data_IF_363621220974
#
_entry.id   IF_363621220974
#
_cell.length_a   1.000
_cell.length_b   1.000
_cell.length_c   1.000
_cell.angle_alpha   90.00
_cell.angle_beta   90.00
_cell.angle_gamma   90.00
#
_symmetry.space_group_name_H-M   'P 1'
#
loop_
_entity.id
_entity.type
_entity.pdbx_description
1 polymer ?
#
# COMPACT_ATOMS: atom_id res chain seq x y z
N UNK A 1 4.17 -49.76 -33.58
CA UNK A 1 4.21 -48.90 -32.07
C UNK A 1 2.82 -49.00 -31.32
N UNK A 2 2.70 -49.71 -30.19
CA UNK A 2 1.64 -49.41 -29.43
C UNK A 2 1.01 -48.18 -29.20
N UNK A 3 -0.03 -47.97 -29.25
CA UNK A 3 -0.96 -46.82 -29.04
C UNK A 3 -0.53 -45.88 -27.29
N UNK A 4 -0.42 -46.67 -26.80
CA UNK A 4 -0.32 -46.31 -25.31
C UNK A 4 1.51 -45.75 -25.41
N UNK A 5 2.21 -46.44 -25.88
CA UNK A 5 3.51 -45.58 -26.18
C UNK A 5 3.48 -44.03 -26.83
N UNK A 6 2.33 -43.74 -27.66
CA UNK A 6 2.35 -42.54 -28.42
C UNK A 6 1.88 -41.78 -27.08
N UNK A 7 0.92 -41.93 -26.63
CA UNK A 7 0.44 -41.17 -25.58
C UNK A 7 1.15 -41.29 -24.81
N UNK A 8 1.82 -41.99 -24.05
CA UNK A 8 2.89 -41.72 -22.48
C UNK A 8 3.78 -40.47 -23.15
N UNK A 9 4.35 -40.90 -24.34
CA UNK A 9 5.34 -39.75 -25.17
C UNK A 9 4.70 -38.45 -25.76
N UNK A 10 3.45 -38.40 -25.88
CA UNK A 10 2.59 -37.41 -25.92
C UNK A 10 2.61 -36.06 -24.32
N UNK A 11 2.04 -37.44 -23.33
CA UNK A 11 2.05 -36.76 -22.77
C UNK A 11 3.09 -36.05 -21.71
N UNK A 12 4.48 -37.51 -21.89
CA UNK A 12 5.79 -36.73 -21.11
C UNK A 12 6.02 -35.39 -22.25
N UNK A 13 6.02 -35.00 -23.47
CA UNK A 13 6.40 -33.84 -23.83
C UNK A 13 5.34 -32.69 -23.74
N UNK A 14 4.29 -32.73 -23.48
CA UNK A 14 3.21 -31.69 -22.59
C UNK A 14 3.70 -31.72 -21.09
N UNK A 15 4.32 -32.14 -20.43
CA UNK A 15 4.57 -32.01 -19.27
C UNK A 15 6.03 -31.04 -19.23
N UNK A 16 6.84 -31.47 -20.12
CA UNK A 16 8.31 -30.58 -19.85
C UNK A 16 7.90 -29.03 -20.46
N UNK A 17 6.43 -28.38 -20.87
CA UNK A 17 6.33 -27.39 -21.54
C UNK A 17 5.61 -26.13 -20.62
N UNK A 18 4.96 -27.07 -19.45
CA UNK A 18 4.05 -26.30 -18.25
C UNK A 18 4.90 -25.39 -17.62
N UNK A 19 4.65 -24.06 -18.06
CA UNK A 19 4.68 -23.11 -17.09
C UNK A 19 5.78 -22.20 -16.93
N UNK A 20 6.45 -22.13 -17.64
CA UNK A 20 7.27 -20.66 -17.10
C UNK A 20 6.33 -19.07 -17.21
N UNK A 21 5.27 -19.11 -16.32
CA UNK A 21 4.76 -18.17 -16.77
C UNK A 21 4.16 -17.87 -15.60
N UNK A 22 5.27 -17.43 -14.82
CA UNK A 22 4.69 -17.24 -13.52
C UNK A 22 5.64 -15.71 -13.02
N UNK A 23 5.12 -15.00 -14.57
CA UNK A 23 5.01 -13.42 -14.46
C UNK A 23 4.31 -13.08 -13.07
N UNK A 24 4.73 -12.91 -11.40
CA UNK A 24 4.21 -11.68 -11.02
C UNK A 24 4.43 -10.56 -11.97
N UNK A 25 3.28 -10.11 -11.83
CA UNK A 25 3.67 -8.47 -12.39
C UNK A 25 4.42 -7.93 -11.61
N UNK A 26 5.30 -6.76 -11.90
CA UNK A 26 6.10 -6.30 -11.28
C UNK A 26 4.79 -5.44 -10.32
N UNK A 27 3.96 -5.17 -10.84
CA UNK A 27 2.98 -3.95 -10.70
C UNK A 27 1.95 -4.62 -9.65
N UNK A 28 1.73 -6.07 -9.24
CA UNK A 28 0.89 -6.66 -8.44
C UNK A 28 1.02 -6.34 -7.08
N UNK A 29 0.20 -4.89 -6.74
CA UNK A 29 -0.24 -4.31 -5.89
C UNK A 29 1.03 -2.95 -5.03
N UNK A 30 1.06 -2.47 -6.02
CA UNK A 30 1.54 -0.71 -5.70
C UNK A 30 0.51 -0.14 -5.64
N UNK A 31 -0.47 -0.03 -4.49
CA UNK A 31 -1.91 0.85 -4.59
C UNK A 31 -0.93 2.24 -4.06
N UNK A 32 -1.30 3.65 -4.73
CA UNK A 32 -0.98 5.04 -4.31
C UNK A 32 -2.58 5.08 -3.61
N UNK A 33 -2.67 4.58 -2.52
CA UNK A 33 -4.13 4.23 -1.68
C UNK A 33 -4.62 5.70 -1.27
N UNK A 34 -5.33 5.49 -1.33
CA UNK A 34 -6.22 7.61 -0.71
C UNK A 34 -5.74 7.13 0.91
N UNK A 35 -5.52 6.25 1.34
CA UNK A 35 -5.12 6.14 2.39
C UNK A 35 -3.42 6.39 2.99
N UNK A 36 -3.21 5.88 3.93
CA UNK A 36 -1.88 5.43 4.24
C UNK A 36 -1.43 4.72 3.48
N UNK A 37 -2.29 3.39 3.31
CA UNK A 37 -1.71 1.95 2.48
C UNK A 37 -0.95 1.81 1.23
N UNK A 38 0.34 2.08 1.00
CA UNK A 38 1.32 1.93 -0.12
C UNK A 38 1.56 0.14 -0.69
N UNK A 39 1.55 -0.42 0.30
CA UNK A 39 1.87 -2.04 -0.54
C UNK A 39 1.15 -2.62 -0.93
N UNK A 40 -0.10 -2.54 -0.52
CA UNK A 40 -1.06 -3.66 -0.70
C UNK A 40 -0.76 -5.06 -0.15
N UNK A 41 0.22 -5.22 1.15
CA UNK A 41 0.52 -6.38 1.74
C UNK A 41 0.81 -7.54 0.90
N UNK A 42 1.00 -7.74 0.17
CA UNK A 42 0.84 -9.07 -1.09
C UNK A 42 1.46 -10.08 -0.18
N UNK A 43 1.16 -11.60 -0.24
CA UNK A 43 1.66 -12.93 -0.10
C UNK A 43 2.09 -13.67 -1.36
N UNK A 44 1.82 -13.12 -2.68
CA UNK A 44 2.01 -13.89 -3.71
C UNK A 44 3.76 -14.13 -4.17
N UNK A 45 4.11 -13.93 -3.09
CA UNK A 45 6.08 -14.44 -3.43
C UNK A 45 5.69 -15.81 -2.70
N UNK A 46 5.02 -15.96 -1.26
CA UNK A 46 4.74 -17.28 -0.69
C UNK A 46 4.57 -18.20 -1.96
N UNK A 47 3.27 -18.04 -3.16
CA UNK A 47 3.02 -18.98 -3.80
C UNK A 47 3.48 -19.05 -5.20
N UNK A 48 5.02 -18.98 -4.95
CA UNK A 48 6.15 -19.37 -6.18
C UNK A 48 6.27 -21.04 -5.95
N UNK A 49 6.34 -21.73 -6.77
CA UNK A 49 7.15 -22.99 -7.01
C UNK A 49 8.36 -22.83 -6.56
N UNK A 50 8.62 -24.01 -5.61
CA UNK A 50 10.17 -24.19 -5.50
C UNK A 50 10.99 -23.45 -4.55
N UNK A 51 12.16 -23.21 -4.29
CA UNK A 51 12.30 -21.74 -4.16
C UNK A 51 12.88 -20.84 -4.80
N UNK A 52 12.35 -19.87 -3.79
CA UNK A 52 11.77 -18.16 -4.62
C UNK A 52 12.72 -17.41 -3.98
N UNK A 53 13.36 -16.19 -4.76
CA UNK A 53 13.63 -15.23 -4.01
C UNK A 53 13.38 -13.97 -4.66
N UNK A 54 13.02 -12.66 -4.21
CA UNK A 54 12.72 -11.58 -4.96
C UNK A 54 13.00 -10.14 -4.27
N UNK A 55 13.62 -9.26 -4.77
CA UNK A 55 13.48 -7.47 -4.37
C UNK A 55 12.91 -6.65 -5.20
N UNK A 56 12.44 -5.84 -4.80
CA UNK A 56 11.47 -5.02 -5.42
C UNK A 56 11.56 -3.58 -5.54
N UNK A 57 11.77 -2.81 -5.77
CA UNK A 57 12.04 -1.35 -5.80
C UNK A 57 10.85 -0.50 -6.41
N UNK A 58 9.95 0.38 -5.67
CA UNK A 58 8.88 1.14 -6.59
C UNK A 58 9.08 2.57 -6.43
N UNK A 59 9.23 3.32 -7.17
CA UNK A 59 9.12 4.84 -7.16
C UNK A 59 7.99 5.53 -8.16
N UNK A 60 7.57 6.44 -6.82
CA UNK A 60 6.04 7.21 -7.15
C UNK A 60 6.24 8.65 -7.07
N UNK A 61 5.55 9.18 -8.16
CA UNK A 61 5.66 10.45 -8.45
C UNK A 61 4.06 11.09 -8.54
N UNK A 62 3.71 11.47 -7.46
CA UNK A 62 2.29 12.24 -6.98
C UNK A 62 2.77 13.43 -7.39
N UNK A 63 1.10 14.41 -8.03
CA UNK A 63 0.73 15.75 -8.23
C UNK A 63 -0.59 15.89 -7.42
N UNK A 64 -0.46 16.24 -6.71
CA UNK A 64 -1.56 16.67 -5.61
C UNK A 64 -1.43 18.14 -5.56
N UNK A 65 -2.50 18.84 -6.29
CA UNK A 65 -2.60 19.85 -5.96
C UNK A 65 -4.23 20.93 -5.84
N UNK A 66 -4.37 21.69 -5.52
CA UNK A 66 -5.66 22.28 -5.22
C UNK A 66 -5.73 23.76 -4.93
N UNK A 67 -6.66 24.08 -4.31
CA UNK A 67 -6.82 25.52 -3.64
C UNK A 67 -7.83 25.82 -2.65
N UNK A 68 -7.22 26.43 -1.79
CA UNK A 68 -7.99 26.65 -0.25
C UNK A 68 -9.08 27.73 -0.56
N UNK A 69 -10.04 27.69 0.21
CA UNK A 69 -10.87 28.34 0.44
C UNK A 69 -11.45 30.12 1.18
N UNK A 70 -10.12 30.34 0.96
CA UNK A 70 -9.43 31.56 1.34
C UNK A 70 -9.99 32.50 2.27
N UNK A 71 -9.92 31.42 3.68
CA UNK A 71 -10.69 32.31 4.50
C UNK A 71 -9.63 32.93 5.55
N UNK A 72 -8.16 33.24 4.89
CA UNK A 72 -7.09 34.57 5.45
C UNK A 72 -7.19 35.13 4.41
N UNK A 73 -7.52 35.72 3.50
CA UNK A 73 -7.37 35.95 2.46
C UNK A 73 -9.58 36.75 2.06
N UNK A 74 -9.51 37.03 2.76
CA UNK A 74 -11.18 37.33 2.70
C UNK A 74 -11.97 36.92 1.67
N UNK A 75 -12.22 35.40 1.44
CA UNK A 75 -12.81 34.69 0.62
C UNK A 75 -12.16 35.25 -1.07
N UNK A 76 -10.89 35.00 -1.17
CA UNK A 76 -10.37 34.98 -2.03
C UNK A 76 -9.34 33.36 -2.40
N UNK A 77 -9.69 32.50 -2.75
CA UNK A 77 -9.03 31.29 -3.18
C UNK A 77 -7.49 31.32 -3.00
N UNK A 78 -6.58 31.17 -2.86
CA UNK A 78 -5.27 30.62 -3.08
C UNK A 78 -4.68 29.30 -3.23
N UNK A 79 -3.72 29.55 -4.50
CA UNK A 79 -3.65 27.59 -5.21
C UNK A 79 -2.74 27.14 -4.14
N UNK A 80 -3.15 25.90 -4.07
CA UNK A 80 -1.77 25.02 -3.01
C UNK A 80 -1.62 24.59 -4.16
N UNK A 81 -0.08 24.39 -4.33
CA UNK A 81 1.11 23.53 -5.06
C UNK A 81 0.91 22.39 -4.50
N UNK A 82 1.45 21.37 -5.68
CA UNK A 82 1.51 20.17 -5.24
C UNK A 82 2.42 19.59 -3.91
N UNK A 83 1.82 19.06 -3.15
CA UNK A 83 1.82 19.12 -1.53
C UNK A 83 2.36 18.22 -0.90
N UNK A 84 2.76 17.01 -2.07
CA UNK A 84 3.46 15.52 -2.07
C UNK A 84 5.16 15.86 -2.41
N UNK A 85 5.68 15.04 -1.49
CA UNK A 85 6.80 14.33 -2.00
C UNK A 85 6.78 13.07 -2.83
N UNK A 86 8.19 12.88 -3.94
CA UNK A 86 8.13 11.68 -4.42
C UNK A 86 8.63 11.00 -3.88
N UNK A 87 8.24 9.23 -3.26
CA UNK A 87 8.75 8.50 -2.50
C UNK A 87 8.81 7.51 -2.84
N UNK A 88 9.91 6.07 -2.59
CA UNK A 88 9.88 5.15 -2.94
C UNK A 88 9.86 4.27 -1.64
N UNK A 89 9.89 2.93 -2.23
CA UNK A 89 9.26 1.87 -1.62
C UNK A 89 9.86 0.22 -1.85
N UNK A 90 10.66 -0.41 -0.53
CA UNK A 90 11.25 -1.49 -1.08
C UNK A 90 10.20 -2.78 -0.52
N UNK A 91 10.18 -3.81 -1.66
CA UNK A 91 9.66 -5.24 -1.03
C UNK A 91 10.61 -6.23 -1.07
N UNK A 92 10.55 -7.05 -0.62
CA UNK A 92 11.55 -8.60 -0.51
C UNK A 92 10.83 -9.72 -0.31
N UNK A 93 10.77 -10.61 -1.09
CA UNK A 93 10.32 -11.54 -0.61
C UNK A 93 11.42 -13.74 -0.58
N UNK A 94 11.28 -14.19 0.16
CA UNK A 94 11.92 -15.50 0.34
C UNK A 94 10.98 -16.64 0.47
N UNK A 95 11.31 -17.97 -0.12
CA UNK A 95 10.20 -19.06 -0.23
C UNK A 95 10.84 -20.20 -0.40
N UNK A 96 10.80 -20.82 0.59
CA UNK A 96 11.35 -22.59 0.03
C UNK A 96 10.50 -23.51 -0.04
N UNK A 97 10.33 -25.05 -0.72
CA UNK A 97 9.49 -25.97 -0.50
C UNK A 97 10.22 -26.86 0.46
N UNK A 98 10.12 -27.12 1.98
CA UNK A 98 11.15 -27.79 2.41
C UNK A 98 10.82 -29.15 2.30
N UNK A 99 9.57 -29.59 1.52
CA UNK A 99 9.11 -31.15 0.84
C UNK A 99 7.79 -30.36 0.15
N UNK A 100 7.30 -31.60 -0.39
CA UNK A 100 5.90 -31.79 -1.00
C UNK A 100 4.64 -30.95 -0.29
N UNK A 101 5.00 -31.35 1.19
CA UNK A 101 3.78 -30.49 2.07
C UNK A 101 3.96 -29.54 2.70
N UNK A 102 5.43 -28.80 2.90
CA UNK A 102 5.08 -27.68 3.49
C UNK A 102 6.27 -27.04 3.20
N UNK A 103 5.39 -25.63 3.21
CA UNK A 103 6.13 -24.37 2.62
C UNK A 103 6.84 -23.69 3.53
N UNK A 104 7.73 -22.90 3.49
CA UNK A 104 8.53 -21.68 4.37
C UNK A 104 8.66 -20.38 3.79
N UNK A 105 8.44 -18.97 4.00
CA UNK A 105 9.03 -17.91 3.88
C UNK A 105 8.60 -16.92 4.77
N UNK A 106 9.41 -15.82 4.33
CA UNK A 106 10.08 -14.72 4.90
C UNK A 106 9.76 -13.67 3.43
N UNK A 107 8.34 -12.60 4.17
CA UNK A 107 7.82 -11.79 3.23
C UNK A 107 8.40 -10.09 4.08
N UNK A 108 8.98 -9.32 3.43
CA UNK A 108 9.17 -8.06 3.77
C UNK A 108 8.16 -7.00 2.97
N UNK A 109 8.21 -5.85 3.31
CA UNK A 109 7.33 -4.58 2.98
C UNK A 109 7.07 -3.51 4.00
N UNK A 110 6.69 -2.40 2.95
CA UNK A 110 6.71 -0.77 3.82
C UNK A 110 5.06 -0.51 3.49
N UNK A 111 4.20 -1.38 4.26
CA UNK A 111 2.90 -1.39 4.36
C UNK A 111 2.10 0.43 4.17
N UNK A 112 2.82 1.63 5.19
CA UNK A 112 2.06 2.55 5.51
C UNK A 112 2.80 3.58 5.49
N UNK A 113 2.39 4.66 4.81
CA UNK A 113 3.15 5.76 4.54
C UNK A 113 2.75 6.91 4.15
N UNK A 114 3.46 8.23 4.33
CA UNK A 114 2.84 9.71 4.02
C UNK A 114 3.97 10.53 3.85
N UNK A 115 4.26 11.41 2.96
CA UNK A 115 5.25 12.13 3.07
C UNK A 115 4.36 13.51 2.33
N UNK A 116 4.11 14.75 3.05
CA UNK A 116 3.37 15.45 2.30
C UNK A 116 4.12 16.97 3.16
N UNK A 117 4.37 17.83 2.32
CA UNK A 117 4.53 19.31 2.57
C UNK A 117 4.23 20.34 1.78
N UNK A 118 3.40 21.31 2.23
CA UNK A 118 2.59 22.66 2.22
C UNK A 118 3.61 23.52 1.99
N UNK A 119 3.15 24.45 0.58
CA UNK A 119 4.54 25.67 0.24
C UNK A 119 3.26 26.06 -0.05
N UNK A 120 4.06 27.87 -0.60
CA UNK A 120 3.16 28.78 -1.12
C UNK A 120 2.62 29.63 0.00
N UNK A 121 1.74 30.03 -0.53
CA UNK A 121 0.79 31.37 0.53
C UNK A 121 -0.62 30.94 0.66
N UNK A 122 -1.13 29.55 0.32
CA UNK A 122 -2.29 29.02 1.14
C UNK A 122 -2.51 29.18 2.51
N UNK A 123 -3.39 28.76 3.00
CA UNK A 123 -3.78 28.77 4.07
C UNK A 123 -3.79 27.62 5.21
N UNK A 124 -2.80 26.56 4.47
CA UNK A 124 -2.09 25.90 4.89
C UNK A 124 -0.54 26.11 5.05
N UNK A 125 -0.17 27.44 5.02
CA UNK A 125 1.36 27.74 5.22
C UNK A 125 1.16 28.94 6.05
N UNK A 126 1.62 29.03 7.20
CA UNK A 126 1.72 29.89 8.17
C UNK A 126 2.97 31.48 7.35
N UNK A 127 2.68 32.59 7.50
CA UNK A 127 3.26 33.53 7.50
C UNK A 127 4.97 33.64 8.63
N UNK A 128 6.07 34.01 7.94
CA UNK A 128 7.14 33.38 8.82
C UNK A 128 7.35 34.36 9.88
N UNK A 129 7.89 34.27 10.76
CA UNK A 129 8.96 34.65 11.81
C UNK A 129 10.12 34.07 11.31
N UNK A 130 10.79 35.69 11.10
CA UNK A 130 12.03 35.76 10.22
C UNK A 130 12.34 34.89 8.60
N UNK A 131 10.91 35.61 7.87
CA UNK A 131 10.91 35.22 6.53
C UNK A 131 11.25 33.51 5.57
N UNK A 132 10.78 32.93 6.49
CA UNK A 132 10.93 31.35 6.09
C UNK A 132 9.21 30.76 6.64
N UNK A 133 8.72 30.35 5.29
CA UNK A 133 7.29 29.89 5.28
C UNK A 133 7.55 28.59 5.84
N UNK A 134 6.33 28.15 6.38
CA UNK A 134 6.57 27.26 7.00
C UNK A 134 4.83 26.33 6.83
N UNK A 135 4.77 25.30 5.82
CA UNK A 135 3.58 24.38 5.61
C UNK A 135 3.59 23.47 6.63
N UNK A 136 2.11 23.28 6.54
CA UNK A 136 1.79 21.76 7.39
C UNK A 136 2.34 20.70 6.28
N UNK A 137 2.74 19.90 7.51
CA UNK A 137 4.14 18.55 6.77
C UNK A 137 3.75 17.54 7.56
N UNK A 138 3.19 16.60 7.22
CA UNK A 138 3.27 15.11 7.88
C UNK A 138 4.00 13.99 7.51
N UNK A 139 4.93 13.25 7.90
CA UNK A 139 5.46 12.14 7.57
C UNK A 139 5.27 10.90 8.36
N UNK A 140 4.87 9.44 7.64
CA UNK A 140 4.83 8.48 8.62
C UNK A 140 5.37 7.35 7.39
N UNK A 141 6.30 6.35 8.19
CA UNK A 141 6.67 5.19 7.69
C UNK A 141 6.57 4.32 8.56
N UNK A 142 6.20 3.08 7.75
CA UNK A 142 6.14 1.24 8.21
C UNK A 142 7.08 0.75 7.71
N UNK A 143 7.52 -0.58 8.64
CA UNK A 143 8.04 -1.68 7.66
C UNK A 143 7.47 -2.85 8.56
N UNK A 144 7.47 -3.46 7.95
CA UNK A 144 6.81 -5.14 7.83
C UNK A 144 7.43 -6.39 7.68
N UNK A 145 7.55 -7.41 8.51
CA UNK A 145 8.36 -8.69 8.72
C UNK A 145 7.20 -9.71 8.58
N UNK A 146 6.71 -10.26 7.55
CA UNK A 146 5.72 -11.63 7.62
C UNK A 146 6.45 -12.77 7.36
N UNK A 147 6.64 -13.43 8.66
CA UNK A 147 7.19 -15.07 8.13
C UNK A 147 5.36 -15.76 8.13
N UNK A 148 5.72 -17.01 6.94
CA UNK A 148 4.85 -17.51 6.46
C UNK A 148 5.82 -19.34 6.94
N UNK A 149 4.35 -20.22 7.39
CA UNK A 149 4.57 -21.66 6.94
C UNK A 149 3.27 -22.37 6.55
N UNK A 150 3.18 -22.67 5.51
CA UNK A 150 2.30 -23.68 4.52
C UNK A 150 2.39 -24.91 4.24
N UNK A 151 1.10 -25.85 4.43
CA UNK A 151 0.51 -26.97 4.23
C UNK A 151 -0.22 -27.29 3.23
N UNK A 152 0.33 -27.85 2.17
CA UNK A 152 -0.09 -28.63 1.44
C UNK A 152 -1.28 -29.86 1.86
N UNK A 153 -2.55 -29.20 1.71
CA UNK A 153 -3.37 -30.72 2.75
C UNK A 153 -3.45 -31.82 1.45
N UNK A 154 -3.81 -30.99 0.17
CA UNK A 154 -3.51 -32.00 -1.17
C UNK A 154 -2.98 -31.37 -2.61
N UNK A 155 -2.84 -31.76 -3.85
CA UNK A 155 -2.31 -31.28 -4.76
C UNK A 155 -2.81 -29.81 -5.04
N UNK A 156 -4.32 -29.86 -4.46
CA UNK A 156 -5.13 -28.53 -5.20
C UNK A 156 -5.02 -27.85 -4.41
N UNK A 157 -5.30 -27.89 -2.41
CA UNK A 157 -5.55 -26.74 -1.37
C UNK A 157 -4.70 -27.26 -0.58
N UNK A 158 -4.13 -25.57 -0.19
CA UNK A 158 -3.21 -25.45 0.94
C UNK A 158 -3.29 -24.61 1.88
N UNK A 159 -3.55 -24.59 3.00
CA UNK A 159 -3.54 -23.67 4.21
C UNK A 159 -2.18 -22.53 4.47
N UNK A 160 -1.95 -21.63 5.16
CA UNK A 160 -0.75 -21.03 5.60
C UNK A 160 -1.17 -20.18 6.76
N UNK A 161 -0.01 -20.05 7.30
CA UNK A 161 -0.06 -18.77 8.80
C UNK A 161 1.31 -18.69 9.28
N UNK A 162 1.13 -17.53 9.90
CA UNK A 162 2.41 -16.99 10.57
C UNK A 162 2.37 -15.65 10.93
N UNK A 163 3.26 -15.02 11.75
CA UNK A 163 3.58 -14.09 12.69
C UNK A 163 3.90 -12.56 11.48
N UNK A 164 3.10 -11.71 12.00
CA UNK A 164 3.46 -10.48 11.36
C UNK A 164 4.08 -9.26 12.40
N UNK A 165 5.21 -8.56 12.25
CA UNK A 165 5.91 -7.85 12.78
C UNK A 165 6.09 -6.63 12.21
N UNK A 166 5.73 -5.21 12.68
CA UNK A 166 5.09 -4.40 12.48
C UNK A 166 6.29 -3.31 13.01
N UNK A 167 6.81 -2.14 12.49
CA UNK A 167 7.50 -1.08 13.19
C UNK A 167 6.71 0.17 12.05
N UNK A 168 6.50 1.18 13.22
CA UNK A 168 5.92 2.41 12.71
C UNK A 168 6.65 3.76 13.44
N UNK A 169 6.33 4.82 12.66
CA UNK A 169 6.93 5.77 12.99
C UNK A 169 6.45 6.82 12.47
N UNK A 170 6.17 8.36 13.18
CA UNK A 170 5.72 9.35 12.00
C UNK A 170 5.86 11.00 13.08
N UNK A 171 6.05 11.92 11.78
CA UNK A 171 5.69 13.63 12.56
C UNK A 171 4.44 13.99 12.27
N UNK A 172 4.11 14.65 12.36
CA UNK A 172 3.16 15.87 11.86
C UNK A 172 3.11 17.27 12.33
N UNK A 173 3.77 18.19 11.64
CA UNK A 173 3.26 19.50 11.90
C UNK A 173 2.12 20.65 11.33
N UNK A 174 0.99 20.75 11.98
CA UNK A 174 -0.23 21.71 11.36
C UNK A 174 0.81 22.94 11.31
N UNK A 175 0.31 23.65 10.53
CA UNK A 175 0.62 25.55 10.03
C UNK A 175 -0.79 25.64 9.27
N UNK A 176 -0.53 27.10 9.70
CA UNK A 176 -1.43 27.82 8.67
C UNK A 176 -2.99 28.17 9.64
N UNK A 177 -3.71 29.00 8.75
CA UNK A 177 -5.11 29.53 9.40
C UNK A 177 -6.03 28.75 9.81
N UNK A 178 -6.11 27.71 8.84
CA UNK A 178 -6.82 26.57 8.36
C UNK A 178 -7.06 25.63 10.39
N UNK A 179 -5.92 25.70 10.47
CA UNK A 179 -5.80 24.78 12.28
C UNK A 179 -6.11 25.82 13.11
N UNK A 180 -6.71 27.03 13.20
CA UNK A 180 -7.03 28.01 13.98
C UNK A 180 -6.02 27.82 15.24
N UNK A 181 -6.43 27.50 16.63
CA UNK A 181 -5.65 27.46 17.73
C UNK A 181 -4.92 26.04 18.09
N UNK A 182 -5.16 25.38 16.89
CA UNK A 182 -3.58 24.05 16.76
C UNK A 182 -2.79 24.72 15.59
N UNK A 183 -2.98 25.85 15.24
CA UNK A 183 -1.44 26.04 14.27
C UNK A 183 -0.61 26.10 14.77
N UNK A 184 0.58 25.57 14.45
CA UNK A 184 1.99 25.36 15.02
C UNK A 184 1.78 23.91 15.96
N UNK A 185 1.12 23.60 16.31
CA UNK A 185 0.54 22.01 16.37
C UNK A 185 1.90 20.96 15.75
N UNK A 186 2.77 20.21 16.80
CA UNK A 186 3.77 19.43 16.55
C UNK A 186 3.53 18.32 17.25
N UNK A 187 3.53 17.14 16.56
CA UNK A 187 3.37 15.58 17.25
C UNK A 187 4.48 14.61 16.25
N UNK A 188 5.67 14.16 16.95
CA UNK A 188 6.21 13.41 16.69
C UNK A 188 6.14 11.87 17.87
N UNK A 189 6.14 10.88 16.68
CA UNK A 189 5.94 9.58 17.38
C UNK A 189 7.17 8.34 17.51
N UNK A 190 7.33 8.10 18.45
CA UNK A 190 8.52 7.51 18.59
C UNK A 190 8.03 5.89 17.37
N UNK A 191 9.33 5.41 16.94
CA UNK A 191 9.20 4.18 17.03
C UNK A 191 8.61 2.77 17.54
N UNK A 192 7.35 2.43 17.43
CA UNK A 192 7.08 1.47 17.62
C UNK A 192 7.22 0.05 17.34
N UNK A 193 7.29 -0.77 17.90
CA UNK A 193 7.43 -2.81 17.28
C UNK A 193 6.29 -3.01 18.08
N UNK A 194 5.37 -3.62 16.95
CA UNK A 194 3.66 -4.60 17.74
C UNK A 194 4.17 -5.38 16.62
N UNK A 195 2.97 -6.58 17.12
CA UNK A 195 2.87 -8.11 16.35
C UNK A 195 1.55 -8.27 15.78
N UNK A 196 1.26 -9.05 14.90
CA UNK A 196 -0.17 -9.84 13.88
C UNK A 196 0.23 -10.38 14.06
N UNK A 197 -0.61 -11.05 12.81
CA UNK A 197 -0.68 -12.77 12.16
C UNK A 197 -1.41 -12.75 10.81
N UNK A 198 -1.00 -13.28 10.28
CA UNK A 198 -1.52 -13.71 8.55
C UNK A 198 -1.86 -15.21 8.85
N UNK A 199 -2.91 -15.48 8.17
CA UNK A 199 -3.70 -17.10 7.53
C UNK A 199 -4.77 -16.92 6.57
N UNK A 200 -4.13 -17.30 6.09
CA UNK A 200 -4.91 -17.54 4.26
C UNK A 200 -4.95 -19.20 3.98
N UNK A 201 -5.79 -19.16 2.68
CA UNK A 201 -5.84 -20.69 2.08
C UNK A 201 -5.46 -20.37 0.23
N UNK A 202 -5.14 -21.65 -0.04
CA UNK A 202 -4.53 -21.38 -1.52
C UNK A 202 -5.24 -22.69 -1.88
N UNK A 203 -5.61 -22.39 -3.44
CA UNK A 203 -6.22 -23.40 -4.61
C UNK A 203 -4.76 -22.98 -5.36
N UNK A 204 -4.42 -24.11 -6.36
CA UNK A 204 -3.61 -24.71 -7.48
C UNK A 204 -4.03 -25.23 -8.13
N UNK A 205 -4.13 -25.36 -9.41
CA UNK A 205 -5.13 -26.37 -10.63
C UNK A 205 -3.68 -26.43 -11.42
N UNK A 206 -2.21 -26.51 -11.59
CA UNK A 206 -1.14 -26.57 -12.67
C UNK A 206 -1.86 -26.24 -13.87
N UNK A 207 -2.45 -27.76 -14.58
CA UNK A 207 -3.21 -27.58 -15.59
C UNK A 207 -3.66 -26.36 -16.21
N UNK A 208 -4.18 -26.03 -15.17
CA UNK A 208 -5.37 -24.63 -16.21
C UNK A 208 -4.36 -23.19 -15.62
N UNK A 209 -2.97 -23.46 -15.34
CA UNK A 209 -2.33 -21.91 -14.56
C UNK A 209 -3.13 -21.31 -13.57
N UNK A 210 -3.79 -21.96 -12.77
CA UNK A 210 -4.57 -21.35 -11.67
C UNK A 210 -3.80 -20.99 -9.99
N UNK A 211 -4.03 -20.36 -9.75
CA UNK A 211 -3.73 -19.76 -8.30
C UNK A 211 -4.98 -19.27 -8.08
N UNK A 212 -5.23 -19.58 -6.61
CA UNK A 212 -6.02 -18.59 -6.26
C UNK A 212 -5.74 -18.39 -4.71
N UNK A 213 -5.99 -17.33 -4.09
CA UNK A 213 -5.39 -17.45 -2.44
C UNK A 213 -6.26 -16.38 -1.75
N UNK A 214 -6.97 -16.46 -0.24
CA UNK A 214 -7.35 -15.59 0.17
C UNK A 214 -6.87 -15.46 1.66
N UNK A 215 -6.18 -14.30 1.71
CA UNK A 215 -5.15 -13.86 3.02
C UNK A 215 -5.85 -12.75 3.92
N UNK A 216 -6.12 -13.23 4.94
CA UNK A 216 -6.67 -12.53 6.21
C UNK A 216 -5.27 -11.94 6.94
N UNK A 217 -5.43 -10.62 7.34
CA UNK A 217 -4.20 -9.98 8.17
C UNK A 217 -4.84 -9.36 9.38
N UNK A 218 -4.36 -9.95 10.62
CA UNK A 218 -4.98 -8.78 11.59
C UNK A 218 -5.06 -7.77 12.22
N UNK A 219 -5.24 -6.78 12.51
CA UNK A 219 -4.89 -5.77 13.35
C UNK A 219 -3.73 -5.71 13.72
N UNK A 220 -2.78 -4.63 14.12
CA UNK A 220 -1.56 -4.61 14.68
C UNK A 220 -1.45 -3.30 15.77
N UNK A 221 -1.72 -3.57 17.02
CA UNK A 221 -1.91 -2.59 17.86
C UNK A 221 -0.80 -1.84 18.66
N UNK A 222 -0.84 -0.73 18.28
CA UNK A 222 0.70 -0.06 18.77
C UNK A 222 0.15 0.69 19.70
N UNK A 223 1.59 1.02 20.70
CA UNK A 223 1.73 2.03 21.88
C UNK A 223 3.13 2.53 21.78
N UNK A 224 3.21 3.70 21.69
CA UNK A 224 4.34 3.88 21.15
C UNK A 224 4.12 5.59 22.51
N UNK A 225 5.12 6.25 22.62
CA UNK A 225 5.39 7.32 23.66
C UNK A 225 5.15 8.74 22.27
N UNK A 226 4.66 9.74 22.36
CA UNK A 226 4.65 10.43 21.59
C UNK A 226 4.90 11.88 22.16
N UNK A 227 5.90 13.05 21.47
CA UNK A 227 6.18 14.30 22.02
C UNK A 227 4.58 15.18 21.55
N UNK A 228 4.27 16.15 22.27
CA UNK A 228 3.31 17.12 21.54
C UNK A 228 3.75 18.12 22.24
N UNK A 229 3.80 19.34 21.60
CA UNK A 229 3.80 20.77 21.67
C UNK A 229 2.98 21.82 20.65
N UNK A 230 2.47 22.89 21.53
CA UNK A 230 1.34 23.78 21.20
C UNK A 230 1.90 25.21 20.94
N UNK A 231 3.05 25.38 20.25
CA UNK A 231 4.18 26.37 19.97
C UNK A 231 3.72 27.78 20.43
N UNK A 232 2.03 27.98 19.38
CA UNK A 232 1.52 28.90 19.71
C UNK A 232 0.94 29.50 21.30
N UNK A 233 0.97 28.52 21.59
CA UNK A 233 0.19 28.72 23.36
C UNK A 233 1.18 28.61 24.38
N UNK A 234 2.28 27.67 23.96
CA UNK A 234 3.74 27.89 25.02
C UNK A 234 4.62 26.26 24.59
N UNK A 235 5.91 27.26 25.12
CA UNK A 235 6.92 26.19 24.77
C UNK A 235 7.31 24.82 25.36
N UNK A 236 5.95 24.52 26.32
CA UNK A 236 5.80 22.93 26.77
C UNK A 236 5.81 21.94 25.64
N UNK A 237 6.67 20.79 26.11
CA UNK A 237 6.73 19.85 25.53
C UNK A 237 5.94 18.73 26.31
N UNK A 238 4.85 18.15 25.85
CA UNK A 238 4.04 16.90 26.54
C UNK A 238 4.49 15.69 25.65
N UNK A 239 4.97 15.03 26.70
CA UNK A 239 5.46 13.35 26.92
C UNK A 239 3.95 12.61 27.02
N UNK A 240 3.32 12.08 25.71
CA UNK A 240 2.17 11.01 26.50
C UNK A 240 1.97 9.78 25.43
N UNK A 241 1.55 8.59 25.69
CA UNK A 241 1.04 7.84 25.29
C UNK A 241 0.66 7.72 24.16
N UNK A 242 0.44 7.26 22.97
CA UNK A 242 -0.47 7.04 21.38
C UNK A 242 -0.18 6.38 21.34
N UNK A 243 -1.89 5.76 20.96
CA UNK A 243 -2.23 3.97 20.63
C UNK A 243 -3.34 4.26 19.63
N UNK A 244 -2.83 3.67 18.93
CA UNK A 244 -3.47 3.20 17.89
C UNK A 244 -3.50 1.97 16.79
N UNK A 245 -4.36 1.60 15.85
CA UNK A 245 -4.17 0.08 15.39
C UNK A 245 -3.76 -0.01 14.08
N UNK A 246 -3.00 -0.23 13.50
CA UNK A 246 -3.09 -0.80 11.99
C UNK A 246 -4.20 -1.45 11.77
N UNK A 247 -4.56 -1.34 10.83
CA UNK A 247 -5.92 -2.21 10.13
C UNK A 247 -5.92 -3.65 10.11
N UNK A 248 -6.67 -4.28 10.06
CA UNK A 248 -6.86 -6.03 9.50
C UNK A 248 -6.71 -5.43 7.59
N UNK A 249 -6.98 -6.78 7.32
CA UNK A 249 -7.38 -6.86 5.68
C UNK A 249 -7.54 -8.00 5.55
N UNK A 250 -7.81 -8.05 3.98
CA UNK A 250 -8.57 -9.24 3.18
C UNK A 250 -7.93 -9.40 1.93
N UNK A 251 -6.88 -9.87 1.62
CA UNK A 251 -7.09 -9.94 -0.02
C UNK A 251 -7.44 -11.48 -0.15
N UNK A 252 -7.75 -10.89 -1.60
CA UNK A 252 -8.28 -12.12 -2.62
C UNK A 252 -7.44 -12.03 -4.12
N UNK A 253 -6.53 -13.18 -3.79
CA UNK A 253 -5.42 -12.91 -4.86
C UNK A 253 -5.77 -14.27 -6.13
N UNK A 254 -6.17 -14.11 -7.44
CA UNK A 254 -6.34 -14.77 -8.32
C UNK A 254 -5.51 -14.40 -9.52
N UNK A 255 -5.16 -15.65 -10.43
CA UNK A 255 -4.77 -15.95 -11.67
C UNK A 255 -4.93 -17.31 -12.33
N UNK A 256 -5.02 -17.32 -13.87
CA UNK A 256 -5.69 -18.63 -14.42
C UNK A 256 -4.84 -18.11 -16.29
N UNK A 257 -4.27 -19.42 -16.43
CA UNK A 257 -4.34 -19.10 -17.96
C UNK A 257 -5.32 -18.84 -19.16
N UNK A 258 -5.40 -18.00 -19.42
CA UNK A 258 -6.14 -17.94 -20.74
C UNK A 258 -6.25 -19.41 -21.69
N UNK A 259 -4.93 -19.14 -22.15
CA UNK A 259 -4.14 -20.00 -22.96
C UNK A 259 -2.40 -20.14 -22.78
N UNK A 260 -2.11 -21.13 -23.59
CA UNK A 260 -0.60 -21.39 -23.92
C UNK A 260 0.70 -20.30 -23.23
N UNK A 261 -0.27 -18.88 -23.46
CA UNK A 261 1.01 -17.76 -23.82
C UNK A 261 0.51 -16.90 -22.67
N UNK A 262 -0.91 -16.93 -22.72
CA UNK A 262 -1.64 -15.69 -21.80
C UNK A 262 -1.90 -15.98 -20.58
N UNK A 263 -1.96 -14.62 -19.55
CA UNK A 263 -2.41 -15.24 -17.79
C UNK A 263 -3.17 -13.75 -17.69
N UNK A 264 -4.08 -14.47 -17.28
CA UNK A 264 -5.35 -13.39 -16.76
C UNK A 264 -5.00 -12.92 -15.12
N UNK A 265 -4.92 -12.34 -14.41
CA UNK A 265 -4.47 -12.29 -12.78
C UNK A 265 -5.26 -11.23 -12.53
N UNK A 266 -6.05 -11.04 -10.96
CA UNK A 266 -6.56 -10.58 -10.85
C UNK A 266 -6.59 -10.20 -9.73
N UNK A 267 -6.85 -9.37 -8.60
CA UNK A 267 -6.44 -9.15 -7.17
C UNK A 267 -7.46 -8.12 -6.51
N UNK A 268 -8.26 -8.06 -5.26
CA UNK A 268 -9.08 -7.79 -4.69
C UNK A 268 -8.74 -7.25 -3.01
N UNK A 269 -8.64 -6.18 -2.85
CA UNK A 269 -8.41 -5.84 -1.06
C UNK A 269 -9.09 -5.21 -0.57
N UNK A 270 -9.51 -5.56 0.19
CA UNK A 270 -10.50 -4.94 1.60
C UNK A 270 -9.60 -4.76 2.73
N UNK A 271 -9.68 -3.24 3.18
CA UNK A 271 -9.07 -3.04 4.69
C UNK A 271 -10.08 -1.75 4.99
N UNK A 272 -11.08 -1.60 6.39
CA UNK A 272 -11.68 -0.95 7.20
C UNK A 272 -11.19 0.15 7.60
N UNK A 273 -10.63 1.05 7.03
CA UNK A 273 -9.92 2.08 7.26
C UNK A 273 -11.23 3.29 7.94
N UNK A 274 -12.40 2.82 8.14
CA UNK A 274 -13.11 3.48 8.87
C UNK A 274 -13.03 3.45 10.87
N UNK A 275 -12.39 2.44 11.01
CA UNK A 275 -12.07 2.23 12.07
C UNK A 275 -10.95 2.53 12.74
N UNK A 276 -10.09 2.86 11.83
CA UNK A 276 -8.60 3.86 12.41
C UNK A 276 -8.82 5.64 12.37
N UNK A 277 -7.88 5.70 13.84
CA UNK A 277 -7.73 6.77 14.41
C UNK A 277 -6.74 6.87 14.87
N UNK A 278 -6.07 8.19 14.64
CA UNK A 278 -4.57 8.29 15.07
C UNK A 278 -4.71 9.76 16.06
N UNK A 279 -5.25 9.26 17.61
CA UNK A 279 -5.72 10.69 18.23
C UNK A 279 -4.61 10.92 19.43
N UNK A 280 -4.01 11.77 19.33
CA UNK A 280 -2.49 12.17 20.43
C UNK A 280 -3.40 12.24 21.48
N UNK A 281 -2.90 12.33 22.72
CA UNK A 281 -3.34 12.43 24.19
C UNK A 281 -3.55 14.05 24.53
N UNK A 282 -2.82 15.01 23.95
CA UNK A 282 -2.94 16.16 24.51
C UNK A 282 -3.18 16.89 23.01
N UNK A 283 -3.21 16.76 21.95
CA UNK A 283 -4.44 17.28 20.95
C UNK A 283 -6.00 16.98 21.27
N UNK A 284 -6.82 15.55 21.84
CA UNK A 284 -8.09 15.05 22.11
C UNK A 284 -8.33 15.85 23.55
N UNK A 285 -7.16 16.05 24.16
CA UNK A 285 -7.36 16.56 25.86
C UNK A 285 -7.68 18.60 25.18
N UNK A 286 -7.53 19.19 24.26
CA UNK A 286 -7.24 20.46 23.83
C UNK A 286 -8.51 20.69 23.06
N UNK A 287 -8.57 19.63 22.05
CA UNK A 287 -10.13 20.46 21.24
C UNK A 287 -11.22 19.59 21.97
N UNK A 288 -11.34 18.49 23.17
CA UNK A 288 -12.44 17.80 23.59
C UNK A 288 -13.77 19.59 23.96
N UNK A 289 -12.99 19.86 24.19
CA UNK A 289 -14.41 21.37 24.23
C UNK A 289 -14.98 21.38 22.99
N UNK A 290 -14.57 21.30 22.31
CA UNK A 290 -15.44 21.52 20.48
C UNK A 290 -15.66 20.84 19.62
N UNK A 291 -15.12 19.40 20.25
CA UNK A 291 -15.60 18.03 19.73
C UNK A 291 -17.41 17.96 20.06
N UNK A 292 -18.13 17.25 19.49
CA UNK A 292 -19.42 17.20 19.19
C UNK A 292 -19.78 16.03 20.90
N UNK A 293 -18.73 15.02 21.33
CA UNK A 293 -18.88 13.67 22.37
C UNK A 293 -17.51 14.14 22.77
N UNK A 294 -17.34 15.20 23.39
CA UNK A 294 -16.28 15.97 24.54
C UNK A 294 -15.24 14.66 24.42
N UNK A 295 -14.79 14.03 23.44
CA UNK A 295 -13.17 13.21 23.63
C UNK A 295 -12.36 13.97 22.82
N UNK A 296 -12.52 15.11 22.11
CA UNK A 296 -11.60 15.91 21.36
C UNK A 296 -11.40 15.20 19.66
N UNK A 297 -10.56 15.84 18.93
CA UNK A 297 -10.73 15.67 17.36
C UNK A 297 -9.33 14.47 17.10
N UNK A 298 -9.20 13.65 16.33
CA UNK A 298 -8.22 12.85 15.75
C UNK A 298 -7.16 13.82 14.94
N UNK A 299 -5.95 13.32 14.91
CA UNK A 299 -5.51 14.07 13.92
C UNK A 299 -5.54 13.38 12.91
N UNK A 300 -5.66 12.26 12.43
CA UNK A 300 -6.24 11.16 11.09
C UNK A 300 -7.24 10.48 11.58
N UNK A 301 -8.51 10.77 10.91
CA UNK A 301 -9.31 9.72 10.69
C UNK A 301 -9.94 9.33 9.50
N UNK A 302 -10.49 8.03 8.88
CA UNK A 302 -11.17 8.16 7.69
C UNK A 302 -12.87 7.60 8.42
N UNK A 303 -13.74 8.21 6.89
CA UNK A 303 -15.46 7.43 7.12
C UNK A 303 -15.36 6.38 6.85
N UNK A 304 -15.09 5.51 5.79
CA UNK A 304 -15.09 4.67 4.71
C UNK A 304 -13.93 3.42 4.85
N UNK A 305 -14.64 2.17 4.72
CA UNK A 305 -13.67 1.23 4.37
C UNK A 305 -12.89 1.46 2.98
N UNK A 306 -11.76 0.92 2.40
CA UNK A 306 -11.34 1.00 1.41
C UNK A 306 -11.03 -0.17 0.52
N UNK A 307 -11.57 -0.12 -0.50
CA UNK A 307 -11.65 -1.25 -1.67
C UNK A 307 -10.75 -1.16 -3.05
N UNK A 308 -9.66 -1.77 -2.97
CA UNK A 308 -8.94 -1.95 -4.52
C UNK A 308 -9.04 -2.68 -5.45
N UNK A 309 -8.88 -3.13 -6.60
CA UNK A 309 -8.67 -3.89 -7.60
C UNK A 309 -7.72 -3.28 -8.53
N UNK A 310 -7.37 -4.79 -8.91
CA UNK A 310 -6.42 -4.97 -10.18
C UNK A 310 -7.26 -6.06 -11.00
N UNK A 311 -7.10 -5.77 -12.11
CA UNK A 311 -7.12 -6.72 -13.04
C UNK A 311 -5.78 -6.25 -14.17
N UNK A 312 -5.36 -7.83 -14.55
CA UNK A 312 -4.13 -7.80 -15.22
C UNK A 312 -3.87 -8.79 -16.92
N UNK A 313 -3.38 -8.56 -17.46
CA UNK A 313 -3.35 -9.40 -18.59
C UNK A 313 -1.95 -9.92 -18.68
N UNK A 314 -0.79 -10.61 -18.49
CA UNK A 314 0.26 -11.19 -19.08
C UNK A 314 0.39 -11.94 -20.12
N UNK A 315 1.71 -11.78 -21.19
CA UNK A 315 1.83 -12.37 -22.50
C UNK A 315 3.06 -12.86 -22.43
N UNK A 316 3.06 -14.16 -22.58
CA UNK A 316 4.35 -14.88 -23.23
C UNK A 316 5.11 -14.64 -24.50
N UNK A 317 5.73 -13.07 -24.71
CA UNK A 317 6.38 -13.03 -26.38
C UNK A 317 6.99 -13.53 -27.10
N UNK A 318 8.11 -13.89 -26.24
CA UNK A 318 9.17 -15.40 -26.33
C UNK A 318 9.22 -16.09 -25.47
N UNK A 319 9.96 -17.04 -25.38
CA UNK A 319 10.77 -17.72 -24.34
C UNK A 319 11.66 -17.27 -23.24
N UNK A 320 12.10 -15.80 -23.25
CA UNK A 320 12.34 -15.31 -22.66
C UNK A 320 11.88 -13.94 -22.16
N UNK A 321 10.71 -13.16 -22.95
CA UNK A 321 10.23 -12.04 -22.50
C UNK A 321 8.89 -12.38 -22.69
N UNK A 322 8.12 -11.74 -21.82
CA UNK A 322 6.49 -11.21 -20.96
C UNK A 322 6.43 -9.65 -21.08
N UNK A 323 5.43 -9.38 -21.61
CA UNK A 323 4.66 -7.99 -21.51
C UNK A 323 3.27 -8.21 -20.80
N UNK A 324 3.00 -7.36 -19.90
CA UNK A 324 2.20 -6.96 -18.75
C UNK A 324 1.57 -5.70 -19.21
N UNK A 325 -0.09 -5.74 -18.69
CA UNK A 325 -0.84 -4.61 -18.93
C UNK A 325 -1.84 -4.78 -17.63
N UNK A 326 -2.27 -3.63 -16.91
CA UNK A 326 -3.59 -3.34 -15.86
C UNK A 326 -4.19 -2.75 -15.49
N UNK A 327 -5.22 -3.06 -15.40
CA UNK A 327 -6.21 -1.64 -14.66
C UNK A 327 -6.48 -1.81 -13.51
N UNK A 328 -6.11 -0.77 -13.25
CA UNK A 328 -6.17 -1.03 -11.19
C UNK A 328 -7.44 0.11 -10.98
N UNK A 329 -8.04 -0.02 -9.66
CA UNK A 329 -8.93 1.00 -9.11
C UNK A 329 -8.73 0.86 -7.79
N UNK A 330 -9.72 2.05 -7.10
CA UNK A 330 -9.55 2.31 -5.85
C UNK A 330 -10.64 2.85 -5.10
N UNK A 331 -11.20 2.40 -4.27
CA UNK A 331 -12.81 3.28 -4.15
C UNK A 331 -12.60 4.74 -3.20
N UNK A 332 -11.24 4.77 -2.60
CA UNK A 332 -10.87 5.82 -1.75
C UNK A 332 -11.71 5.99 -0.38
N UNK A 333 -11.59 6.84 0.37
CA UNK A 333 -12.39 6.89 1.85
C UNK A 333 -12.96 7.90 2.26
N UNK A 334 -13.48 8.15 1.19
CA UNK A 334 -15.05 9.06 1.52
C UNK A 334 -14.32 10.73 1.21
N UNK A 335 -15.47 11.37 0.54
CA UNK A 335 -15.30 13.04 0.12
C UNK A 335 -16.57 13.53 1.24
N UNK A 336 -16.10 14.58 1.99
CA UNK A 336 -14.87 15.61 2.17
C UNK A 336 -13.53 14.80 2.39
N UNK A 337 -12.25 14.80 2.16
CA UNK A 337 -11.07 13.65 2.78
C UNK A 337 -10.58 14.60 3.53
N UNK A 338 -9.49 13.86 4.81
CA UNK A 338 -8.84 14.42 5.67
C UNK A 338 -7.99 15.53 4.56
N UNK A 339 -7.57 16.63 5.09
CA UNK A 339 -6.67 17.78 4.48
C UNK A 339 -5.23 16.99 4.74
N UNK A 340 -4.69 16.17 5.42
CA UNK A 340 -4.05 15.49 5.47
C UNK A 340 -3.30 14.37 4.25
N UNK A 341 -4.84 14.13 3.67
CA UNK A 341 -4.47 13.23 2.27
C UNK A 341 -5.66 13.43 1.49
N UNK A 342 -5.93 14.62 0.55
CA UNK A 342 -7.34 14.91 0.13
C UNK A 342 -6.95 14.03 -1.26
N UNK A 343 -7.28 12.95 -1.33
CA UNK A 343 -7.68 12.27 -2.42
C UNK A 343 -8.74 11.51 -2.51
N UNK A 344 -9.87 10.83 -3.31
CA UNK A 344 -10.51 10.01 -2.95
C UNK A 344 -10.71 8.82 -4.25
N UNK A 345 -9.60 8.10 -4.23
CA UNK A 345 -9.29 6.86 -4.16
C UNK A 345 -8.70 6.82 -6.29
N UNK A 346 -8.59 6.04 -7.19
CA UNK A 346 -8.42 5.98 -8.19
C UNK A 346 -8.47 5.32 -9.15
N UNK A 347 -8.50 5.69 -10.60
CA UNK A 347 -8.47 4.91 -11.51
C UNK A 347 -6.85 4.67 -11.82
N UNK A 348 -6.09 3.70 -12.83
CA UNK A 348 -5.08 3.73 -13.11
C UNK A 348 -4.74 2.73 -14.35
N UNK A 349 -3.67 2.35 -15.33
CA UNK A 349 -3.40 1.53 -16.50
C UNK A 349 -2.04 1.28 -16.24
N UNK A 350 -1.74 0.16 -16.11
CA UNK A 350 0.04 0.05 -15.65
C UNK A 350 0.72 -0.99 -17.10
N UNK A 351 1.38 -0.85 -17.52
CA UNK A 351 2.23 -1.39 -18.72
C UNK A 351 3.68 -2.21 -17.89
N UNK A 352 3.89 -3.12 -18.24
CA UNK A 352 5.12 -3.91 -17.61
C UNK A 352 5.98 -5.00 -18.67
N UNK A 353 6.99 -5.63 -18.42
CA UNK A 353 7.63 -6.77 -18.92
C UNK A 353 8.71 -7.23 -18.09
N UNK A 354 8.68 -8.16 -18.32
CA UNK A 354 9.52 -9.63 -17.74
C UNK A 354 10.67 -10.10 -18.74
N UNK A 355 11.89 -10.31 -18.16
CA UNK A 355 13.35 -10.58 -19.26
C UNK A 355 14.00 -11.86 -18.51
N UNK A 356 13.84 -12.93 -19.23
CA UNK A 356 14.64 -14.08 -17.94
C UNK A 356 15.57 -13.99 -18.92
N UNK A 357 16.73 -13.50 -18.09
CA UNK A 357 18.53 -13.42 -18.96
C UNK A 357 19.24 -15.08 -18.62
N UNK A 358 18.45 -15.46 -17.35
CA UNK A 358 18.89 -16.78 -17.38
C UNK A 358 17.92 -17.68 -16.59
N UNK A 359 18.01 -18.81 -16.80
CA UNK A 359 16.83 -19.80 -16.54
C UNK A 359 15.71 -19.84 -15.05
N UNK A 360 16.41 -19.47 -14.15
CA UNK A 360 16.31 -18.97 -12.58
C UNK A 360 16.16 -17.65 -12.73
N UNK A 361 16.85 -16.82 -13.40
CA UNK A 361 16.66 -15.30 -13.07
C UNK A 361 15.87 -14.34 -14.03
N UNK A 362 15.14 -13.69 -13.52
CA UNK A 362 14.22 -12.67 -14.07
C UNK A 362 14.48 -10.86 -13.55
N UNK A 363 14.16 -10.28 -14.41
CA UNK A 363 14.05 -8.81 -14.02
C UNK A 363 13.31 -8.42 -15.07
N UNK A 364 11.97 -7.36 -13.62
CA UNK A 364 10.72 -7.25 -14.32
C UNK A 364 10.66 -5.59 -13.88
N UNK A 365 10.32 -4.59 -14.97
CA UNK A 365 10.57 -3.51 -14.87
C UNK A 365 8.94 -2.97 -15.55
N UNK A 366 8.44 -1.67 -14.90
CA UNK A 366 7.20 -0.91 -15.79
C UNK A 366 6.93 -0.14 -15.21
N UNK A 367 5.35 0.73 -15.51
CA UNK A 367 5.08 1.88 -15.01
C UNK A 367 3.64 1.47 -14.83
N UNK A 368 3.16 2.37 -13.92
CA UNK A 368 1.31 2.80 -14.07
C UNK A 368 1.25 4.86 -14.12
N UNK A 369 0.37 4.51 -14.95
CA UNK A 369 -0.10 6.18 -14.69
C UNK A 369 -1.62 6.30 -14.12
N UNK A 370 -1.82 6.86 -13.08
CA UNK A 370 -3.23 6.91 -11.82
C UNK A 370 -3.66 8.32 -11.79
N UNK A 371 -4.84 7.88 -12.41
CA UNK A 371 -5.87 9.17 -12.32
C UNK A 371 -6.57 9.19 -10.76
N UNK A 372 -5.69 9.96 -9.98
CA UNK A 372 -6.43 10.35 -8.66
C UNK A 372 -8.01 10.98 -8.57
N UNK A 373 -9.04 10.46 -7.61
CA UNK A 373 -10.29 10.96 -7.89
C UNK A 373 -9.68 12.46 -7.01
N UNK A 374 -11.20 13.27 -7.45
CA UNK A 374 -11.16 14.75 -6.97
C UNK A 374 -11.86 14.44 -5.43
N UNK A 375 -11.35 15.46 -5.13
CA UNK A 375 -11.49 15.10 -2.84
C UNK A 375 -11.50 16.85 -2.71
N UNK A 376 -12.86 17.60 -1.60
CA UNK A 376 -12.34 18.18 -0.75
C UNK A 376 -12.33 18.01 0.03
N UNK A 377 -11.24 18.82 1.02
CA UNK A 377 -10.20 18.22 2.07
C UNK A 377 -10.63 19.29 3.23
N UNK A 378 -10.80 18.35 3.89
CA UNK A 378 -11.81 18.66 5.45
C UNK A 378 -10.68 18.73 6.95
N UNK A 379 -10.98 19.73 7.61
CA UNK A 379 -10.12 19.36 8.82
C UNK A 379 -10.98 18.64 10.43
N UNK A 380 -10.86 18.30 11.24
CA UNK A 380 -11.09 17.56 11.99
C UNK A 380 -12.76 17.88 12.33
N UNK A 381 -12.84 19.12 12.48
CA UNK A 381 -14.36 19.50 12.95
C UNK A 381 -15.19 19.56 11.74
N UNK A 382 -15.10 19.02 10.76
CA UNK A 382 -15.91 19.07 9.04
C UNK A 382 -15.70 20.34 8.12
N UNK A 383 -14.96 21.24 8.95
CA UNK A 383 -15.05 22.38 7.95
C UNK A 383 -14.10 21.76 6.89
N UNK A 384 -14.94 22.36 5.88
CA UNK A 384 -14.22 22.25 4.38
C UNK A 384 -13.46 23.52 3.77
N UNK A 385 -11.96 22.98 3.77
CA UNK A 385 -10.76 24.40 4.01
C UNK A 385 -9.92 24.60 2.58
N UNK A 386 -10.13 23.25 1.63
CA UNK A 386 -9.36 23.37 0.15
C UNK A 386 -10.42 22.35 -0.85
N UNK A 387 -10.25 22.15 -2.01
CA UNK A 387 -10.29 21.16 -3.18
C UNK A 387 -9.43 20.94 -3.68
N UNK A 388 -9.24 19.74 -4.32
CA UNK A 388 -8.08 18.97 -5.13
C UNK A 388 -8.46 18.15 -6.42
N UNK A 389 -8.38 18.81 -7.12
CA UNK A 389 -8.95 18.71 -8.35
C UNK A 389 -8.00 18.14 -9.74
N UNK A 390 -8.23 17.18 -10.53
CA UNK A 390 -7.38 16.45 -11.49
C UNK A 390 -5.87 16.87 -11.28
N UNK A 391 -6.24 15.68 -10.12
CA UNK A 391 -4.56 15.05 -9.52
C UNK A 391 -3.83 13.48 -10.44
N UNK A 392 -2.58 13.10 -10.50
CA UNK A 392 -2.69 12.27 -10.96
C UNK A 392 -1.81 11.78 -10.25
N UNK A 393 -0.95 10.35 -10.41
CA UNK A 393 0.48 10.05 -10.06
C UNK A 393 1.03 8.74 -11.12
N UNK A 394 1.96 9.11 -11.07
CA UNK A 394 3.05 7.92 -11.70
C UNK A 394 3.74 7.17 -11.02
N UNK A 395 3.99 5.68 -11.06
CA UNK A 395 5.09 4.83 -10.92
C UNK A 395 5.15 4.05 -11.31
N UNK A 396 6.90 3.90 -11.26
CA UNK A 396 8.08 2.92 -11.41
C UNK A 396 7.86 1.78 -10.92
N UNK A 397 8.39 0.64 -11.09
CA UNK A 397 8.46 -0.45 -10.14
C UNK A 397 9.58 -1.33 -10.97
N UNK A 398 10.85 -1.51 -10.26
CA UNK A 398 11.91 -2.53 -10.85
C UNK A 398 11.43 -3.64 -9.85
N UNK A 399 12.03 -5.02 -10.36
CA UNK A 399 12.07 -6.37 -9.50
C UNK A 399 13.41 -7.47 -10.06
N UNK A 400 13.91 -7.72 -9.14
CA UNK A 400 14.75 -8.84 -9.37
C UNK A 400 13.79 -9.94 -8.88
N UNK A 401 14.40 -11.14 -9.81
CA UNK A 401 13.72 -12.46 -9.01
C UNK A 401 14.30 -13.56 -9.45
N UNK A 402 14.43 -14.40 -8.25
CA UNK A 402 15.53 -15.66 -8.50
C UNK A 402 14.37 -17.20 -8.15
N UNK A 403 13.99 -17.95 -9.15
CA UNK A 403 13.31 -19.23 -9.46
C UNK A 403 13.98 -20.05 -9.17
N UNK A 404 13.76 -21.32 -8.14
CA UNK A 404 14.84 -22.63 -8.64
C UNK A 404 13.32 -23.35 -8.43
N UNK A 405 12.99 -24.05 -9.68
CA UNK A 405 11.76 -25.27 -9.27
C UNK A 405 12.46 -26.63 -9.19
N UNK A 406 12.87 -26.85 -7.87
CA UNK A 406 13.65 -28.49 -7.88
C UNK A 406 12.44 -29.51 -8.01
N UNK A 407 12.83 -30.64 -8.93
CA UNK A 407 11.99 -31.36 -8.92
C UNK A 407 12.25 -32.37 -7.74
N UNK A 408 11.61 -32.05 -7.04
CA UNK A 408 11.24 -33.17 -5.69
C UNK A 408 10.20 -34.43 -6.49
#
# INVERSE_FOLDING_TARGET
>A
MPQKEFEALMYSRITRYSLFILATSPFMNTASAAALDRSGQPVTDFFQDGTYASVSYNYVIPQISGQDTGLSSHGNPQHIPNITNNYSSLRGGLKTDLNEKISVGLLYDQPFSIDLQHHGQSDFVSQPVNHLEQGTNATLSSHNLTGLVGLNINEYLGIYAGPAIEEIQGKVQLRGHIYKGMANYNADLDSDYATGWVIGLNIKKPELGLKAALTYRSEIRHKTEGTEQFSALSNDIYISPVIFTSPESINFDFQTGLNKTTLLTANVRWVPWKDFELKPAKLAERTAPASPDHTGFPLISYEKDQWSAQIGLARKMTEKFVLSTSINWDSGLGDPANALGPINGYWGVGLGFQYHFLPEWAISFGGKYLWLGDAEAKRQNGDIVGRFTNNDSIVFGLKLSYQNKSNH
#
